data_IF_558614836612
#
_entry.id   IF_558614836612
#
_cell.length_a   1.000
_cell.length_b   1.000
_cell.length_c   1.000
_cell.angle_alpha   90.00
_cell.angle_beta   90.00
_cell.angle_gamma   90.00
#
_symmetry.space_group_name_H-M   'P 1'
#
loop_
_entity.id
_entity.type
_entity.pdbx_description
1 polymer ?
#
# COMPACT_ATOMS: atom_id res chain seq x y z
N UNK A 1 14.07 -5.32 -10.21
CA UNK A 1 14.82 -6.45 -10.45
C UNK A 1 16.12 -6.38 -9.58
N UNK A 2 16.58 -7.62 -9.23
CA UNK A 2 17.67 -8.08 -8.64
C UNK A 2 17.73 -9.53 -9.24
N UNK A 3 19.56 -9.21 -9.57
CA UNK A 3 19.96 -10.64 -10.51
C UNK A 3 19.54 -11.14 -11.27
N UNK A 4 18.67 -10.07 -12.17
CA UNK A 4 18.00 -10.28 -13.32
C UNK A 4 16.66 -10.90 -13.34
N UNK A 5 16.30 -11.15 -12.08
CA UNK A 5 14.75 -11.85 -11.57
C UNK A 5 14.00 -10.46 -10.66
N UNK A 6 12.69 -10.83 -11.00
CA UNK A 6 11.68 -10.07 -10.74
C UNK A 6 11.44 -10.10 -8.88
N UNK A 7 11.56 -8.98 -8.07
CA UNK A 7 10.75 -9.30 -6.82
C UNK A 7 9.79 -8.25 -6.81
N UNK A 8 9.24 -8.65 -5.22
CA UNK A 8 8.39 -7.71 -4.67
C UNK A 8 8.31 -7.10 -3.62
N UNK A 9 8.88 -5.52 -3.46
CA UNK A 9 8.59 -5.18 -2.36
C UNK A 9 7.64 -4.98 -1.61
N UNK A 10 7.31 -5.66 -0.58
CA UNK A 10 5.84 -6.11 0.02
C UNK A 10 5.65 -5.74 1.73
N UNK A 11 5.11 -5.10 2.38
CA UNK A 11 4.47 -5.04 3.85
C UNK A 11 3.71 -6.78 4.55
N UNK A 12 5.02 -7.36 4.95
CA UNK A 12 4.42 -8.78 5.71
C UNK A 12 4.03 -7.75 7.19
N UNK A 13 4.83 -8.72 8.25
CA UNK A 13 5.26 -8.65 9.77
C UNK A 13 6.30 -7.53 9.53
N UNK A 14 7.50 -7.54 8.32
CA UNK A 14 7.85 -6.52 8.16
C UNK A 14 8.05 -6.12 7.05
N UNK A 15 8.70 -5.25 6.18
CA UNK A 15 9.40 -4.99 4.82
C UNK A 15 10.18 -5.86 4.54
N UNK A 16 9.62 -6.71 3.49
CA UNK A 16 10.94 -7.80 2.65
C UNK A 16 10.71 -7.48 1.46
N UNK A 17 11.19 -7.98 0.84
CA UNK A 17 11.76 -8.59 -0.63
C UNK A 17 10.91 -10.03 -1.10
N UNK A 18 9.96 -10.07 -2.04
CA UNK A 18 9.64 -11.28 -2.07
C UNK A 18 9.84 -12.08 -3.45
N UNK A 19 10.43 -12.68 -4.29
CA UNK A 19 9.96 -13.31 -5.88
C UNK A 19 8.82 -13.42 -6.11
N UNK A 20 8.92 -13.04 -7.25
CA UNK A 20 7.28 -12.21 -8.36
C UNK A 20 6.36 -13.95 -8.21
N UNK A 21 7.07 -14.93 -8.46
CA UNK A 21 6.42 -16.25 -8.55
C UNK A 21 5.94 -16.59 -7.52
N UNK A 22 6.52 -16.84 -6.01
CA UNK A 22 6.11 -16.72 -4.81
C UNK A 22 4.91 -16.15 -4.45
N UNK A 23 5.24 -14.33 -4.62
CA UNK A 23 4.24 -13.44 -4.64
C UNK A 23 2.79 -13.64 -5.12
N UNK A 24 2.74 -14.13 -6.81
CA UNK A 24 1.42 -14.44 -7.36
C UNK A 24 1.02 -15.74 -7.24
N UNK A 25 1.82 -17.00 -6.11
CA UNK A 25 1.29 -18.07 -5.82
C UNK A 25 0.58 -18.07 -4.60
N UNK A 26 0.57 -16.74 -3.93
CA UNK A 26 -0.38 -16.57 -2.48
C UNK A 26 -1.65 -16.44 -3.40
N UNK A 27 -1.76 -15.34 -4.29
CA UNK A 27 -3.05 -14.99 -4.53
C UNK A 27 -4.08 -15.59 -4.88
N UNK A 28 -5.56 -15.67 -4.66
CA UNK A 28 -6.94 -16.72 -4.83
C UNK A 28 -6.63 -16.83 -6.34
N UNK A 29 -6.33 -18.39 -6.58
CA UNK A 29 -6.53 -19.16 -8.03
C UNK A 29 -5.06 -18.42 -8.87
N UNK A 30 -4.38 -17.89 -8.37
CA UNK A 30 -3.46 -17.22 -9.60
C UNK A 30 -3.67 -16.20 -9.72
N UNK A 31 -4.42 -15.26 -9.43
CA UNK A 31 -5.12 -14.04 -10.04
C UNK A 31 -4.51 -12.71 -9.56
N UNK A 32 -4.14 -12.04 -10.36
CA UNK A 32 -3.66 -10.96 -10.21
C UNK A 32 -3.89 -9.71 -10.96
N UNK A 33 -3.68 -8.37 -10.71
CA UNK A 33 -3.82 -7.31 -11.15
C UNK A 33 -2.49 -6.57 -11.13
N UNK A 34 -2.16 -5.98 -12.23
CA UNK A 34 -1.22 -5.17 -12.24
C UNK A 34 -1.28 -3.98 -13.17
N UNK A 35 -1.27 -2.89 -12.49
CA UNK A 35 -0.78 -1.17 -13.01
C UNK A 35 1.04 -1.09 -12.57
N UNK A 36 0.51 0.13 -14.03
CA UNK A 36 2.13 0.32 -14.23
C UNK A 36 2.27 1.82 -13.94
N UNK A 37 3.78 2.75 -13.89
CA UNK A 37 3.52 4.15 -13.98
C UNK A 37 4.07 4.24 -14.99
N UNK A 38 2.97 5.55 -15.40
CA UNK A 38 3.05 5.76 -16.45
C UNK A 38 4.64 6.75 -16.98
N UNK A 39 4.61 7.21 -15.89
CA UNK A 39 6.60 7.74 -16.03
C UNK A 39 7.34 6.41 -16.32
N UNK A 40 8.56 6.82 -17.36
CA UNK A 40 9.39 5.43 -17.65
C UNK A 40 10.25 5.93 -16.86
N UNK A 41 11.58 4.93 -16.84
CA UNK A 41 12.74 4.33 -16.57
C UNK A 41 12.43 4.76 -15.18
N UNK A 42 11.85 4.42 -14.38
CA UNK A 42 11.69 4.69 -12.82
C UNK A 42 13.15 3.83 -12.00
N UNK A 43 13.80 4.42 -11.16
CA UNK A 43 14.85 4.19 -10.19
C UNK A 43 14.22 3.88 -8.96
N UNK A 44 13.79 2.90 -7.69
CA UNK A 44 13.59 3.14 -6.82
C UNK A 44 14.30 2.47 -6.42
N UNK A 45 15.02 3.38 -4.59
CA UNK A 45 15.50 3.11 -3.69
C UNK A 45 14.97 2.52 -2.43
N UNK A 46 15.19 1.20 -2.52
CA UNK A 46 14.21 0.41 -1.38
C UNK A 46 15.15 -0.17 -0.39
N UNK A 47 15.99 -0.14 -0.30
CA UNK A 47 17.20 -0.99 1.03
C UNK A 47 16.42 -0.12 2.34
N UNK A 48 16.31 1.09 2.31
CA UNK A 48 15.69 1.92 3.43
C UNK A 48 14.79 1.14 4.03
N UNK A 49 13.75 0.44 3.53
CA UNK A 49 12.70 0.07 3.44
C UNK A 49 12.44 -0.83 4.46
N UNK A 50 13.56 -2.00 4.11
CA UNK A 50 13.52 -3.17 4.26
C UNK A 50 13.70 -3.03 5.83
N UNK A 51 12.63 -4.00 6.61
CA UNK A 51 12.53 -4.80 8.35
C UNK A 51 12.32 -3.78 9.09
N UNK A 52 11.23 -2.64 8.25
CA UNK A 52 10.12 -1.67 8.66
C UNK A 52 9.59 -2.56 9.12
N UNK A 53 8.38 -2.46 10.31
CA UNK A 53 7.32 -3.17 10.71
C UNK A 53 6.40 -2.64 10.28
N UNK A 54 5.58 -3.60 10.28
CA UNK A 54 3.67 -3.28 9.92
C UNK A 54 2.74 -2.18 10.51
N UNK A 55 2.46 -1.65 10.23
CA UNK A 55 1.50 -0.28 10.80
C UNK A 55 0.01 -0.60 10.59
N UNK A 56 -0.46 -1.60 11.80
CA UNK A 56 -1.55 -1.60 12.50
C UNK A 56 -2.40 -1.05 12.63
N UNK A 57 -2.08 0.14 13.04
CA UNK A 57 -2.94 1.32 13.19
C UNK A 57 -3.28 2.32 11.77
N UNK A 58 -2.36 1.94 11.11
CA UNK A 58 -2.70 2.44 9.82
C UNK A 58 -2.27 4.15 10.04
N UNK A 59 -1.27 4.76 10.53
CA UNK A 59 -0.78 6.21 10.84
C UNK A 59 0.44 6.60 9.85
N UNK A 60 -0.16 7.70 9.38
CA UNK A 60 1.10 8.16 8.72
C UNK A 60 2.67 8.53 9.25
N UNK A 61 4.24 8.26 8.22
CA UNK A 61 5.12 9.11 8.84
C UNK A 61 5.69 8.38 10.21
N UNK A 62 5.15 7.15 10.94
CA UNK A 62 5.62 6.73 11.89
C UNK A 62 6.66 5.86 12.26
N UNK A 63 7.79 5.17 10.92
CA UNK A 63 8.52 4.88 10.94
C UNK A 63 8.06 3.28 10.56
N UNK A 64 6.94 3.17 10.53
CA UNK A 64 6.00 1.73 10.22
C UNK A 64 5.18 1.82 8.77
N UNK A 65 4.82 0.93 8.55
CA UNK A 65 3.94 0.73 6.81
C UNK A 65 3.24 0.07 6.81
N UNK A 66 1.92 0.38 6.33
CA UNK A 66 1.17 -0.31 5.50
C UNK A 66 1.14 -0.45 3.98
N UNK A 67 0.66 -1.39 3.68
CA UNK A 67 1.02 -1.55 1.88
C UNK A 67 0.62 -0.46 1.09
N UNK A 68 -0.62 0.23 0.85
CA UNK A 68 -1.08 1.08 0.46
C UNK A 68 -0.03 2.65 0.56
N UNK A 69 0.10 2.72 1.79
CA UNK A 69 1.18 3.84 2.55
C UNK A 69 2.71 4.12 1.88
N UNK A 70 3.45 2.63 1.98
CA UNK A 70 4.26 2.35 1.24
C UNK A 70 4.35 2.41 0.04
N UNK A 71 3.68 2.46 -0.96
CA UNK A 71 3.61 2.70 -2.57
C UNK A 71 3.47 3.95 -2.49
N UNK A 72 2.49 4.88 -1.34
CA UNK A 72 2.57 6.40 -1.29
C UNK A 72 3.78 6.84 -1.26
N UNK A 73 4.48 6.48 -0.17
CA UNK A 73 5.40 6.86 0.44
C UNK A 73 6.40 7.12 -0.68
N UNK A 74 6.98 5.76 -1.46
CA UNK A 74 7.88 5.65 -2.43
C UNK A 74 7.43 6.81 -3.53
N UNK A 75 6.49 6.64 -3.95
CA UNK A 75 5.80 7.93 -5.20
C UNK A 75 6.34 9.19 -5.02
N UNK A 76 5.85 9.13 -3.73
CA UNK A 76 6.08 10.87 -3.39
C UNK A 76 7.02 11.21 -3.02
N UNK A 77 7.89 10.71 -2.45
CA UNK A 77 9.15 10.81 -1.80
C UNK A 77 10.29 10.81 -3.07
N UNK A 78 10.66 9.78 -3.46
CA UNK A 78 11.34 9.41 -4.75
C UNK A 78 10.83 9.64 -6.20
N UNK A 79 9.49 9.96 -6.30
CA UNK A 79 9.17 10.47 -7.88
C UNK A 79 8.60 11.95 -7.80
N UNK A 80 8.45 12.20 -6.88
CA UNK A 80 7.43 13.33 -6.46
C UNK A 80 5.86 13.39 -6.86
N UNK A 81 5.22 12.27 -7.19
CA UNK A 81 4.13 12.07 -7.85
C UNK A 81 3.22 11.29 -6.21
N UNK A 82 2.11 12.17 -6.17
CA UNK A 82 1.12 11.76 -5.47
C UNK A 82 0.21 11.21 -6.56
N UNK A 83 0.49 9.93 -5.89
CA UNK A 83 -0.65 9.06 -5.95
C UNK A 83 -2.07 8.99 -6.31
N UNK A 84 -2.33 9.35 -5.23
CA UNK A 84 -3.77 9.85 -4.70
C UNK A 84 -4.06 10.47 -3.27
N UNK A 85 -4.95 11.65 -2.93
CA UNK A 85 -4.93 12.54 -1.54
C UNK A 85 -5.34 11.35 -0.55
N UNK A 86 -4.72 11.49 0.69
CA UNK A 86 -4.97 10.99 1.35
C UNK A 86 -6.39 11.42 1.94
N UNK A 87 -7.28 10.56 2.76
CA UNK A 87 -8.66 10.90 3.20
C UNK A 87 -8.63 10.14 4.79
N UNK A 88 -9.62 10.78 5.34
CA UNK A 88 -9.58 10.60 6.80
C UNK A 88 -10.01 9.53 6.71
N UNK A 89 -10.06 8.53 7.63
CA UNK A 89 -10.70 6.92 7.80
C UNK A 89 -11.99 7.09 7.72
N UNK A 90 -12.76 8.45 8.43
CA UNK A 90 -14.04 8.41 8.86
C UNK A 90 -14.93 8.41 7.15
N UNK A 91 -14.26 8.79 6.31
CA UNK A 91 -14.62 9.27 5.08
C UNK A 91 -14.75 7.68 4.09
N UNK A 92 -14.10 7.24 4.76
CA UNK A 92 -14.22 5.77 4.32
C UNK A 92 -15.19 4.61 4.79
N UNK A 93 -15.61 4.83 6.01
CA UNK A 93 -16.47 4.18 7.18
C UNK A 93 -18.12 4.34 6.04
N UNK A 94 -18.12 5.72 5.60
CA UNK A 94 -19.67 5.79 5.24
C UNK A 94 -20.19 4.96 3.71
N UNK A 95 -18.56 3.77 3.40
CA UNK A 95 -19.36 2.75 2.27
C UNK A 95 -19.50 1.64 2.95
N UNK A 96 -19.00 1.42 4.38
CA UNK A 96 -19.04 0.28 5.35
C UNK A 96 -20.37 0.16 6.11
N UNK A 97 -21.46 0.79 5.78
CA UNK A 97 -22.66 0.99 7.27
C UNK A 97 -23.20 -0.29 7.84
N UNK A 98 -23.20 -0.97 6.82
CA UNK A 98 -23.75 -2.60 7.25
C UNK A 98 -22.67 -3.45 8.38
N UNK A 99 -21.26 -2.96 8.48
CA UNK A 99 -20.42 -3.73 8.91
C UNK A 99 -19.47 -2.58 9.87
N UNK A 100 -20.79 -1.37 10.35
CA UNK A 100 -19.80 -0.40 11.36
C UNK A 100 -19.31 -1.04 12.65
N UNK A 101 -20.32 -1.53 13.35
CA UNK A 101 -20.02 -1.65 14.49
C UNK A 101 -18.73 -2.63 14.71
N UNK A 102 -18.50 -3.71 14.00
CA UNK A 102 -17.44 -4.58 13.70
C UNK A 102 -16.59 -3.91 13.38
N UNK A 103 -16.35 -2.87 12.63
CA UNK A 103 -15.47 -2.01 12.14
C UNK A 103 -14.60 -1.19 13.29
N UNK A 104 -15.47 -0.07 14.01
CA UNK A 104 -15.63 0.50 15.01
C UNK A 104 -14.42 -0.51 16.28
N UNK A 105 -15.11 -1.76 16.37
CA UNK A 105 -14.59 -2.40 17.03
C UNK A 105 -12.96 -2.93 16.97
N UNK A 106 -12.91 -3.14 15.70
CA UNK A 106 -11.32 -3.23 15.14
C UNK A 106 -10.72 -2.46 14.90
N UNK A 107 -11.36 -0.89 14.64
CA UNK A 107 -10.55 0.36 14.44
C UNK A 107 -9.82 0.54 16.39
N UNK A 108 -10.37 0.27 17.24
CA UNK A 108 -10.61 0.53 18.84
C UNK A 108 -9.20 -0.61 19.63
N UNK A 109 -9.56 -1.60 19.14
CA UNK A 109 -8.23 -2.49 19.40
C UNK A 109 -6.95 -1.80 18.87
N UNK A 110 -7.05 -2.19 17.19
CA UNK A 110 -5.88 -1.14 16.70
C UNK A 110 -5.32 0.31 17.02
N UNK A 111 -5.53 0.89 17.86
CA UNK A 111 -5.69 2.20 18.36
C UNK A 111 -5.32 3.62 16.79
N UNK A 112 -6.91 3.24 16.34
CA UNK A 112 -7.15 3.73 14.53
C UNK A 112 -8.25 4.63 15.20
N UNK A 113 -7.66 6.20 15.12
CA UNK A 113 -8.69 7.28 15.04
C UNK A 113 -9.57 7.61 13.82
N UNK A 114 -10.91 7.86 13.85
CA UNK A 114 -11.84 8.00 13.08
C UNK A 114 -11.10 9.52 12.18
N UNK A 115 -10.64 10.27 12.61
CA UNK A 115 -10.08 11.24 12.81
C UNK A 115 -8.94 11.34 12.01
N UNK A 116 -8.05 10.41 11.35
CA UNK A 116 -6.62 9.93 11.20
C UNK A 116 -6.64 9.66 9.77
N UNK A 117 -5.80 10.88 9.03
CA UNK A 117 -5.79 10.21 7.31
C UNK A 117 -4.97 8.86 7.08
N UNK A 118 -5.32 8.53 5.86
CA UNK A 118 -4.77 7.10 5.55
C UNK A 118 -5.08 7.50 3.96
N UNK A 119 -4.49 5.97 3.50
CA UNK A 119 -4.31 5.99 1.62
C UNK A 119 -5.35 4.27 1.46
N UNK A 120 -6.03 4.42 0.72
CA UNK A 120 -6.51 2.81 0.67
C UNK A 120 -6.09 2.54 -0.84
N UNK A 121 -5.93 1.56 -0.65
CA UNK A 121 -5.29 0.62 -2.13
C UNK A 121 -6.33 0.88 -3.10
N UNK A 122 -7.50 1.31 -3.05
CA UNK A 122 -8.37 1.34 -3.87
C UNK A 122 -8.02 2.67 -4.56
N UNK A 123 -7.84 3.70 -3.94
CA UNK A 123 -7.28 5.00 -4.52
C UNK A 123 -6.16 4.94 -5.16
N UNK A 124 -5.34 4.43 -4.73
CA UNK A 124 -4.05 3.52 -5.42
C UNK A 124 -3.66 3.64 -7.09
N UNK A 125 -4.90 2.44 -6.60
CA UNK A 125 -5.38 1.50 -8.01
C UNK A 125 -5.90 2.38 -9.30
N UNK A 126 -6.92 3.27 -8.80
CA UNK A 126 -7.34 4.17 -9.22
C UNK A 126 -6.87 5.86 -10.05
N UNK A 127 -5.62 5.89 -9.23
CA UNK A 127 -4.94 6.81 -9.75
C UNK A 127 -4.55 7.31 -11.33
N UNK A 128 -4.75 8.48 -11.79
CA UNK A 128 -4.55 8.97 -12.79
C UNK A 128 -3.13 8.75 -13.02
N UNK A 129 -1.89 8.48 -12.39
CA UNK A 129 -0.58 8.60 -13.05
C UNK A 129 0.03 7.30 -12.85
N UNK A 130 -0.84 6.10 -12.88
CA UNK A 130 -1.06 4.51 -13.27
C UNK A 130 -1.64 4.00 -14.73
N UNK A 131 -1.18 3.35 -14.93
CA UNK A 131 -1.84 2.71 -16.36
C UNK A 131 -2.03 1.02 -16.10
N UNK A 132 -2.94 0.17 -16.76
CA UNK A 132 -3.17 -0.55 -16.93
C UNK A 132 -2.10 -1.21 -17.90
N UNK A 133 -1.54 -2.80 -17.69
CA UNK A 133 -0.43 -3.77 -17.88
C UNK A 133 -1.30 -4.87 -18.52
N UNK A 134 -0.88 -4.57 -19.72
CA UNK A 134 -1.62 -5.95 -20.81
C UNK A 134 -1.64 -7.06 -20.84
#
# INVERSE_FOLDING_TARGET
IRGGKPYVLETQKTLVLTPLDKFIARGEDGKYWIKRSKKKNIKIKYSKYLGKPYDLAFKFDNGRFYCSELVYDIYKKQLGIELAEPKKVKDYLILFTDRLPKIKRAMKQRGINKEQFAIAPVDIFNSKYLEDVD
#
